data_IF_937194825082
#
_entry.id   IF_937194825082
#
_cell.length_a   1.000
_cell.length_b   1.000
_cell.length_c   1.000
_cell.angle_alpha   90.00
_cell.angle_beta   90.00
_cell.angle_gamma   90.00
#
_symmetry.space_group_name_H-M   'P 1'
#
loop_
_entity.id
_entity.type
_entity.pdbx_description
1 polymer ?
#
# COMPACT_ATOMS: atom_id res chain seq x y z
N UNK A 1 -27.75 -11.60 -17.94
CA UNK A 1 -26.56 -12.01 -17.85
C UNK A 1 -26.31 -13.99 -18.23
N UNK A 2 -24.86 -13.95 -18.78
CA UNK A 2 -25.27 -15.34 -19.45
C UNK A 2 -24.31 -16.21 -18.26
N UNK A 3 -24.89 -17.46 -18.46
CA UNK A 3 -24.89 -18.34 -17.12
C UNK A 3 -22.98 -18.56 -17.28
N UNK A 4 -22.30 -18.50 -18.01
CA UNK A 4 -20.88 -18.11 -18.30
C UNK A 4 -19.97 -17.48 -17.31
N UNK A 5 -20.62 -16.00 -17.80
CA UNK A 5 -20.13 -14.76 -17.08
C UNK A 5 -20.36 -14.88 -15.02
N UNK A 6 -21.45 -15.61 -15.24
CA UNK A 6 -21.46 -15.52 -13.04
C UNK A 6 -20.73 -17.02 -12.75
N UNK A 7 -20.26 -17.87 -13.77
CA UNK A 7 -19.60 -18.73 -13.21
C UNK A 7 -17.95 -18.21 -13.04
N UNK A 8 -17.70 -17.09 -14.08
CA UNK A 8 -16.19 -16.84 -14.38
C UNK A 8 -16.14 -15.84 -12.53
N UNK A 9 -17.35 -14.98 -12.83
CA UNK A 9 -17.15 -13.91 -11.44
C UNK A 9 -17.01 -15.02 -9.99
N UNK A 10 -17.80 -16.10 -10.02
CA UNK A 10 -18.12 -16.79 -8.46
C UNK A 10 -16.10 -17.60 -8.46
N UNK A 11 -15.87 -18.17 -9.84
CA UNK A 11 -14.53 -18.47 -9.53
C UNK A 11 -13.22 -17.54 -9.50
N UNK A 12 -13.55 -16.25 -9.97
CA UNK A 12 -12.33 -15.20 -9.40
C UNK A 12 -12.77 -14.82 -7.91
N UNK A 13 -14.16 -14.54 -7.16
CA UNK A 13 -14.00 -14.91 -6.10
C UNK A 13 -13.29 -16.06 -4.73
N UNK A 14 -13.80 -17.19 -5.19
CA UNK A 14 -13.06 -18.17 -4.74
C UNK A 14 -11.44 -18.21 -4.75
N UNK A 15 -10.93 -17.90 -5.81
CA UNK A 15 -9.65 -17.99 -6.03
C UNK A 15 -9.20 -16.84 -5.30
N UNK A 16 -9.67 -15.45 -5.41
CA UNK A 16 -9.24 -14.41 -4.10
C UNK A 16 -9.49 -14.74 -2.74
N UNK A 17 -10.34 -15.31 -2.15
CA UNK A 17 -10.60 -15.81 -0.83
C UNK A 17 -9.38 -17.09 -0.77
N UNK A 18 -9.11 -18.02 -1.28
CA UNK A 18 -7.84 -18.90 -0.90
C UNK A 18 -6.76 -17.99 -1.03
N UNK A 19 -6.37 -16.83 -1.51
CA UNK A 19 -5.14 -16.07 -1.55
C UNK A 19 -5.20 -15.24 -0.02
N UNK A 20 -6.32 -14.97 0.26
CA UNK A 20 -6.53 -14.21 1.89
C UNK A 20 -6.49 -15.04 3.01
N UNK A 21 -6.54 -16.40 2.38
CA UNK A 21 -6.71 -17.23 4.06
C UNK A 21 -5.51 -16.89 4.82
N UNK A 22 -4.11 -16.92 4.77
CA UNK A 22 -3.28 -16.59 5.32
C UNK A 22 -3.34 -14.68 5.59
N UNK A 23 -4.21 -13.94 4.85
CA UNK A 23 -4.19 -12.89 5.47
C UNK A 23 -5.08 -12.50 6.94
N UNK A 24 -6.46 -13.12 6.87
CA UNK A 24 -7.03 -13.38 8.05
C UNK A 24 -6.56 -14.33 9.31
N UNK A 25 -5.56 -14.99 8.80
CA UNK A 25 -4.65 -16.14 10.11
C UNK A 25 -3.32 -14.96 10.51
N UNK A 26 -2.63 -14.22 9.81
CA UNK A 26 -1.77 -13.57 9.89
C UNK A 26 -2.49 -11.92 10.91
N UNK A 27 -3.87 -11.50 10.72
CA UNK A 27 -4.41 -10.61 11.25
C UNK A 27 -5.39 -10.87 12.14
N UNK A 28 -5.36 -12.17 12.58
CA UNK A 28 -6.01 -12.78 13.62
C UNK A 28 -7.49 -12.52 13.78
N UNK A 29 -8.29 -12.75 12.35
CA UNK A 29 -9.65 -12.35 12.44
C UNK A 29 -10.30 -13.75 12.36
N UNK A 30 -11.83 -13.52 12.49
CA UNK A 30 -12.50 -15.09 12.86
C UNK A 30 -12.19 -15.59 11.03
N UNK A 31 -12.84 -16.97 10.80
CA UNK A 31 -12.72 -17.69 9.77
C UNK A 31 -13.18 -16.28 8.56
N UNK A 32 -12.55 -16.97 7.68
CA UNK A 32 -12.57 -15.86 6.39
C UNK A 32 -14.40 -16.18 5.53
N UNK A 33 -15.06 -14.96 5.47
CA UNK A 33 -16.42 -14.74 5.48
C UNK A 33 -16.66 -13.46 4.43
N UNK A 34 -17.11 -13.67 3.21
CA UNK A 34 -17.10 -12.53 2.77
C UNK A 34 -18.76 -12.31 2.50
N UNK A 35 -19.16 -11.11 2.10
CA UNK A 35 -18.61 -9.87 1.86
C UNK A 35 -18.43 -9.41 3.30
N UNK A 36 -17.42 -8.55 3.55
CA UNK A 36 -16.88 -7.76 5.02
C UNK A 36 -17.04 -6.42 5.12
N UNK A 37 -16.85 -5.61 6.46
CA UNK A 37 -17.20 -4.31 6.38
C UNK A 37 -15.52 -3.79 6.27
N UNK A 38 -15.73 -2.50 6.17
CA UNK A 38 -14.54 -1.65 6.51
C UNK A 38 -13.61 -1.83 7.48
N UNK A 39 -13.88 -1.82 8.66
CA UNK A 39 -13.11 -2.21 9.75
C UNK A 39 -12.41 -3.23 9.84
N UNK A 40 -13.27 -4.62 9.08
CA UNK A 40 -12.74 -5.67 8.82
C UNK A 40 -11.11 -6.13 8.30
N UNK A 41 -11.43 -4.89 6.85
CA UNK A 41 -10.55 -4.80 5.98
C UNK A 41 -9.45 -3.98 6.56
N UNK A 42 -9.72 -3.36 7.19
CA UNK A 42 -8.59 -2.51 8.00
C UNK A 42 -7.68 -3.25 8.77
N UNK A 43 -8.23 -4.27 9.78
CA UNK A 43 -7.59 -5.19 10.49
C UNK A 43 -6.98 -6.52 9.96
N UNK A 44 -7.58 -6.52 8.33
CA UNK A 44 -6.46 -7.90 8.12
C UNK A 44 -5.43 -6.80 6.88
N UNK A 45 -5.52 -5.22 6.69
CA UNK A 45 -4.60 -4.90 5.82
C UNK A 45 -3.50 -4.46 7.08
N UNK A 46 -3.95 -3.62 8.44
CA UNK A 46 -3.06 -3.66 9.17
C UNK A 46 -2.25 -4.60 9.97
N UNK A 47 -2.99 -6.27 10.20
CA UNK A 47 -2.09 -7.37 10.32
C UNK A 47 -1.50 -8.03 9.62
N UNK A 48 -0.84 -7.38 8.21
CA UNK A 48 -0.47 -7.90 7.15
C UNK A 48 0.99 -6.81 6.85
N UNK A 49 1.05 -5.62 8.22
CA UNK A 49 2.01 -5.07 8.12
C UNK A 49 2.20 -3.96 6.65
N UNK A 50 0.58 -3.48 6.21
CA UNK A 50 0.50 -2.39 5.38
C UNK A 50 0.14 -1.12 5.96
N UNK A 51 0.47 0.02 5.33
CA UNK A 51 0.08 1.06 6.18
C UNK A 51 -1.19 1.52 5.25
N UNK A 52 -2.37 1.34 6.10
CA UNK A 52 -3.68 2.29 4.79
C UNK A 52 -4.43 2.60 6.47
N UNK A 53 -5.04 3.52 6.19
CA UNK A 53 -6.23 4.18 6.80
C UNK A 53 -7.51 4.77 6.09
N UNK A 54 -8.62 4.73 6.70
CA UNK A 54 -9.64 4.73 6.44
C UNK A 54 -9.85 5.91 5.14
N UNK A 55 -9.05 6.74 5.26
CA UNK A 55 -9.08 8.12 4.21
C UNK A 55 -8.39 7.07 3.03
N UNK A 56 -7.59 6.83 2.93
CA UNK A 56 -6.74 6.55 1.77
C UNK A 56 -7.47 5.09 0.92
N UNK A 57 -8.57 4.57 1.65
CA UNK A 57 -9.31 3.07 1.45
C UNK A 57 -10.26 3.63 1.22
N UNK A 58 -10.93 5.38 1.68
CA UNK A 58 -11.50 5.70 0.69
C UNK A 58 -11.44 6.26 -0.82
N UNK A 59 -10.26 6.93 -0.59
CA UNK A 59 -9.98 7.80 -1.89
C UNK A 59 -9.70 6.59 -3.12
N UNK A 60 -9.22 5.66 -2.84
CA UNK A 60 -9.16 4.36 -3.88
C UNK A 60 -10.60 3.80 -4.03
N UNK A 61 -11.33 3.92 -3.30
CA UNK A 61 -12.90 3.48 -3.52
C UNK A 61 -13.38 4.47 -4.70
N UNK A 62 -13.80 6.06 -4.31
CA UNK A 62 -14.34 7.29 -5.16
C UNK A 62 -13.36 7.62 -6.03
N UNK A 63 -11.81 6.94 -6.23
CA UNK A 63 -11.51 6.79 -7.64
C UNK A 63 -11.69 5.83 -8.85
N UNK A 64 -12.46 5.30 -7.96
CA UNK A 64 -12.97 3.53 -8.82
C UNK A 64 -12.07 2.98 -8.89
N UNK A 65 -10.64 2.81 -8.13
CA UNK A 65 -10.00 1.83 -8.09
C UNK A 65 -9.98 0.77 -7.40
N UNK A 66 -10.89 0.55 -7.02
CA UNK A 66 -11.30 -0.40 -6.18
C UNK A 66 -13.25 -0.65 -6.11
N UNK A 67 -13.88 -1.48 -6.92
CA UNK A 67 -14.91 -1.34 -7.51
C UNK A 67 -15.70 -1.98 -6.26
N UNK A 68 -15.81 -1.27 -5.20
CA UNK A 68 -16.83 -1.58 -3.70
C UNK A 68 -18.10 -1.26 -4.34
N UNK A 69 -18.96 -2.06 -3.49
CA UNK A 69 -20.39 -1.53 -3.40
C UNK A 69 -20.70 -1.13 -2.40
N UNK A 70 -22.34 -0.14 -2.09
CA UNK A 70 -22.46 -0.12 -0.89
C UNK A 70 -23.84 -0.74 -0.49
N UNK A 71 -24.22 -1.02 0.59
CA UNK A 71 -25.22 -1.84 1.05
C UNK A 71 -26.52 -0.65 0.88
N UNK A 72 -27.80 -0.73 1.39
CA UNK A 72 -29.03 -0.04 1.91
C UNK A 72 -28.59 1.12 2.67
N UNK A 73 -27.81 0.62 3.68
CA UNK A 73 -27.17 1.55 4.65
C UNK A 73 -26.53 2.65 4.50
N UNK A 74 -25.38 2.81 3.31
CA UNK A 74 -24.55 3.33 2.50
C UNK A 74 -23.54 2.78 3.16
N UNK A 75 -23.18 1.72 3.52
CA UNK A 75 -21.81 0.74 4.16
C UNK A 75 -21.36 0.08 3.32
N UNK A 76 -19.75 -0.07 2.90
CA UNK A 76 -19.15 -0.36 1.70
C UNK A 76 -18.85 -1.88 2.68
N UNK A 77 -19.50 -2.78 1.51
CA UNK A 77 -19.41 -4.06 1.29
C UNK A 77 -18.03 -4.45 0.15
N UNK A 78 -17.52 -5.67 1.33
CA UNK A 78 -15.96 -5.73 0.64
C UNK A 78 -15.85 -6.94 0.53
N UNK A 79 -15.83 -7.92 -1.08
CA UNK A 79 -16.12 -8.54 -1.69
C UNK A 79 -13.89 -8.70 -1.33
N UNK A 80 -13.78 -11.05 -1.44
CA UNK A 80 -12.43 -11.30 -1.35
C UNK A 80 -11.75 -10.74 -2.83
N UNK A 81 -12.40 -10.66 -4.02
CA UNK A 81 -12.37 -9.76 -5.10
C UNK A 81 -11.31 -8.50 -4.84
N UNK A 82 -12.39 -7.54 -3.87
CA UNK A 82 -12.12 -6.61 -3.35
C UNK A 82 -10.92 -6.20 -2.60
N UNK A 83 -11.03 -6.94 -1.21
CA UNK A 83 -9.92 -7.26 -0.66
C UNK A 83 -8.56 -7.31 -1.10
N UNK A 84 -8.43 -8.73 -2.05
CA UNK A 84 -7.35 -8.86 -2.77
C UNK A 84 -6.31 -7.89 -3.60
N UNK A 85 -7.50 -6.99 -4.64
CA UNK A 85 -6.93 -6.29 -5.14
C UNK A 85 -6.83 -4.74 -4.51
N UNK A 86 -7.25 -4.42 -2.96
CA UNK A 86 -6.98 -3.59 -2.26
C UNK A 86 -5.31 -3.86 -1.83
N UNK A 87 -5.01 -5.00 -1.93
CA UNK A 87 -3.64 -5.20 -1.09
C UNK A 87 -2.68 -5.37 -2.23
N UNK A 88 -3.07 -6.22 -3.46
CA UNK A 88 -2.23 -5.94 -4.66
C UNK A 88 -2.03 -4.37 -5.11
N UNK A 89 -3.03 -3.35 -4.46
CA UNK A 89 -2.56 -1.66 -4.66
C UNK A 89 -1.77 -1.01 -4.05
N UNK A 90 -1.73 -1.24 -2.29
CA UNK A 90 -1.17 -1.17 -1.50
C UNK A 90 0.43 -1.91 -1.80
N UNK A 91 0.38 -2.92 -2.01
CA UNK A 91 1.53 -3.51 -2.88
C UNK A 91 2.33 -2.96 -3.49
N UNK A 92 2.18 -2.95 -4.51
CA UNK A 92 2.41 -1.95 -6.13
C UNK A 92 2.68 -0.20 -5.26
N UNK A 93 2.02 0.13 -4.51
CA UNK A 93 2.67 1.32 -3.82
C UNK A 93 3.80 1.44 -2.94
N UNK A 94 3.88 0.48 -2.15
CA UNK A 94 4.88 -0.09 -1.77
C UNK A 94 4.34 0.47 -0.21
N UNK A 95 3.34 0.28 0.39
CA UNK A 95 2.40 1.30 1.35
C UNK A 95 2.66 0.08 2.59
N UNK A 96 4.36 0.11 2.88
CA UNK A 96 4.59 -1.10 4.13
C UNK A 96 4.65 -0.46 5.66
N UNK A 97 4.21 -1.01 6.48
CA UNK A 97 4.82 -0.24 7.89
C UNK A 97 6.16 -0.54 8.32
N UNK A 98 7.10 -0.06 8.12
CA UNK A 98 8.56 -0.03 8.52
C UNK A 98 8.68 -0.97 9.62
N UNK A 99 9.71 -1.49 9.09
CA UNK A 99 9.78 -2.92 10.02
C UNK A 99 9.45 -4.17 10.08
N UNK A 100 8.54 -4.55 9.64
CA UNK A 100 7.16 -5.45 9.90
C UNK A 100 7.88 -6.07 9.06
N UNK A 101 7.81 -8.23 9.40
CA UNK A 101 8.80 -8.63 9.74
C UNK A 101 8.29 -9.53 8.18
N UNK A 102 7.40 -9.20 7.50
CA UNK A 102 6.07 -9.71 6.20
C UNK A 102 6.94 -8.59 4.95
N UNK A 103 7.54 -7.66 5.08
CA UNK A 103 7.88 -6.59 4.65
C UNK A 103 9.28 -5.62 4.44
N UNK A 104 9.95 -5.90 5.67
CA UNK A 104 11.48 -5.48 5.82
C UNK A 104 12.47 -5.76 4.92
N UNK A 105 12.87 -6.93 4.46
CA UNK A 105 13.08 -7.47 3.30
C UNK A 105 12.82 -6.99 1.60
N UNK A 106 11.76 -6.11 2.11
CA UNK A 106 11.24 -5.88 0.48
C UNK A 106 12.09 -3.75 0.28
N UNK A 107 12.53 -3.61 1.25
CA UNK A 107 13.23 -2.28 1.64
C UNK A 107 14.75 -2.66 1.43
N UNK A 108 15.14 -1.84 -0.14
CA UNK A 108 16.35 -1.79 0.20
C UNK A 108 17.29 -0.70 0.91
N UNK A 109 18.21 -0.93 1.07
CA UNK A 109 19.13 -0.44 1.88
C UNK A 109 19.25 0.90 2.75
N UNK A 110 19.29 2.13 1.15
CA UNK A 110 18.39 3.69 1.09
C UNK A 110 17.36 3.90 1.75
N UNK A 111 16.54 3.26 1.50
CA UNK A 111 14.99 3.09 2.18
C UNK A 111 14.92 2.54 3.54
N UNK A 112 16.06 1.01 3.93
CA UNK A 112 16.11 1.02 5.49
C UNK A 112 16.52 1.98 5.99
N UNK A 113 17.56 3.06 5.74
CA UNK A 113 18.40 3.67 6.00
C UNK A 113 17.39 5.35 6.72
N UNK A 114 16.67 5.48 5.70
CA UNK A 114 15.28 6.64 5.69
C UNK A 114 14.28 6.35 6.42
N UNK A 115 13.97 5.16 6.86
CA UNK A 115 12.91 4.58 8.06
C UNK A 115 13.54 4.57 8.67
N UNK A 116 14.97 4.14 9.51
CA UNK A 116 15.51 3.83 10.60
C UNK A 116 15.74 5.74 11.04
N UNK A 117 15.85 6.93 10.04
CA UNK A 117 16.01 7.91 10.10
C UNK A 117 14.61 8.49 11.19
N UNK A 118 13.40 8.23 10.01
CA UNK A 118 12.71 8.53 10.26
C UNK A 118 11.88 8.22 12.04
N UNK A 119 12.19 6.64 12.14
CA UNK A 119 11.59 6.36 13.94
C UNK A 119 12.48 6.74 15.02
N UNK A 120 13.93 7.52 14.07
CA UNK A 120 15.00 8.37 14.83
C UNK A 120 14.14 9.52 15.00
N UNK A 121 12.97 10.32 14.65
CA UNK A 121 12.49 11.74 14.94
C UNK A 121 13.30 12.21 14.01
N UNK A 122 14.02 11.80 12.96
CA UNK A 122 14.63 12.79 11.63
C UNK A 122 14.18 12.92 10.59
N UNK A 123 13.99 13.75 10.11
CA UNK A 123 13.00 14.00 8.89
C UNK A 123 14.08 13.19 7.68
N UNK A 124 15.22 13.05 7.49
CA UNK A 124 16.09 12.24 6.85
C UNK A 124 17.48 11.73 6.86
N UNK A 125 17.90 10.62 6.32
CA UNK A 125 19.11 10.27 6.31
C UNK A 125 19.70 10.68 5.39
N UNK A 126 19.59 11.51 4.78
CA UNK A 126 20.05 12.70 3.39
C UNK A 126 20.63 14.01 4.13
N UNK A 127 21.80 14.46 4.97
CA UNK A 127 21.55 15.20 4.90
C UNK A 127 22.75 16.23 4.41
N UNK A 128 22.78 15.59 3.29
CA UNK A 128 23.67 16.63 2.31
C UNK A 128 22.74 17.21 0.98
N UNK A 129 21.75 15.91 0.94
CA UNK A 129 20.32 16.50 -0.56
C UNK A 129 19.34 16.84 -0.06
N UNK A 130 19.05 16.85 1.34
CA UNK A 130 18.20 17.66 1.53
C UNK A 130 18.27 19.51 1.59
N UNK A 131 19.52 19.79 1.69
CA UNK A 131 19.91 21.21 1.07
C UNK A 131 19.31 21.82 -0.60
N UNK A 132 18.90 20.95 -1.07
CA UNK A 132 18.71 20.72 -2.67
C UNK A 132 17.03 21.16 -3.00
N UNK A 133 15.95 21.39 -3.60
CA UNK A 133 15.31 22.00 -3.91
C UNK A 133 14.80 20.48 -4.66
N UNK A 134 13.25 20.26 -4.71
CA UNK A 134 12.72 18.88 -5.56
C UNK A 134 13.39 19.27 -6.72
N UNK A 135 13.34 20.33 -7.92
CA UNK A 135 13.59 20.53 -9.16
C UNK A 135 15.00 20.08 -9.46
N UNK A 136 16.32 21.01 -8.63
CA UNK A 136 17.48 20.68 -8.53
C UNK A 136 17.72 18.74 -8.53
N UNK A 137 16.57 18.62 -7.64
CA UNK A 137 16.74 16.63 -7.66
C UNK A 137 16.50 16.16 -8.71
N UNK A 138 15.02 16.48 -9.40
CA UNK A 138 15.12 16.07 -10.28
C UNK A 138 16.11 15.90 -11.83
N UNK A 139 16.30 17.01 -11.55
CA UNK A 139 17.80 17.64 -12.75
C UNK A 139 18.98 16.44 -12.60
N UNK A 140 19.47 16.34 -11.30
CA UNK A 140 20.61 15.34 -10.63
C UNK A 140 19.65 14.05 -11.10
N UNK A 141 18.49 13.51 -10.62
CA UNK A 141 17.97 12.37 -11.51
C UNK A 141 17.89 11.97 -12.83
N UNK A 142 17.90 12.92 -13.44
CA UNK A 142 17.88 13.38 -14.85
C UNK A 142 19.55 12.76 -15.71
N UNK A 143 20.44 13.80 -14.78
CA UNK A 143 21.59 13.47 -15.53
C UNK A 143 22.72 12.30 -14.45
N UNK A 144 21.80 11.26 -13.83
CA UNK A 144 22.88 10.47 -13.06
C UNK A 144 22.54 9.27 -13.87
N UNK A 145 24.04 9.12 -14.20
CA UNK A 145 24.38 7.81 -15.07
C UNK A 145 23.90 6.01 -14.35
N UNK A 146 24.65 6.28 -13.09
CA UNK A 146 24.22 5.40 -12.10
C UNK A 146 23.23 4.81 -11.53
N UNK A 147 22.44 3.55 -11.49
CA UNK A 147 21.23 3.35 -10.74
C UNK A 147 21.05 3.83 -9.68
N UNK A 148 22.12 3.36 -8.91
CA UNK A 148 22.41 3.55 -7.32
C UNK A 148 22.14 4.93 -7.19
N UNK A 149 23.17 5.91 -7.84
CA UNK A 149 22.95 7.54 -7.46
C UNK A 149 21.18 7.76 -7.72
N UNK A 150 19.99 7.58 -8.66
CA UNK A 150 19.10 7.53 -9.39
C UNK A 150 17.91 6.77 -7.70
N UNK A 151 18.44 6.01 -7.35
CA UNK A 151 17.96 4.94 -6.41
C UNK A 151 18.03 6.38 -4.49
N UNK A 152 19.40 6.48 -4.39
CA UNK A 152 19.26 7.69 -3.61
C UNK A 152 18.40 9.26 -4.01
N UNK A 153 18.74 9.63 -4.74
CA UNK A 153 17.63 11.03 -5.51
C UNK A 153 16.38 10.44 -5.40
N UNK A 154 15.68 9.23 -6.04
CA UNK A 154 14.43 9.01 -5.72
C UNK A 154 13.98 8.57 -4.30
N UNK A 155 14.58 7.85 -3.68
CA UNK A 155 14.42 8.44 -2.03
C UNK A 155 14.62 9.67 -1.24
N UNK A 156 15.50 10.34 -1.80
CA UNK A 156 15.51 12.02 -1.22
C UNK A 156 14.20 13.03 -1.81
N UNK A 157 13.81 12.68 -2.70
CA UNK A 157 12.53 13.44 -3.18
C UNK A 157 11.41 12.83 -2.97
N UNK A 158 11.41 11.43 -2.65
CA UNK A 158 10.40 11.01 -1.98
C UNK A 158 9.73 11.84 -0.63
N UNK A 159 10.77 11.19 0.01
CA UNK A 159 11.19 12.27 1.57
C UNK A 159 10.57 13.57 1.60
N UNK A 160 10.87 14.12 0.54
CA UNK A 160 10.62 15.37 0.75
C UNK A 160 9.39 16.15 0.32
N UNK A 161 8.91 15.33 -0.90
CA UNK A 161 7.50 15.50 -1.11
C UNK A 161 6.57 15.37 -0.03
N UNK A 162 6.67 14.13 0.90
CA UNK A 162 6.26 13.91 2.11
C UNK A 162 6.36 14.86 3.23
N UNK A 163 7.21 15.32 3.28
CA UNK A 163 7.48 16.15 4.09
C UNK A 163 6.76 17.65 3.95
N UNK A 164 6.33 17.88 2.82
CA UNK A 164 5.56 18.87 2.06
C UNK A 164 4.39 19.01 1.92
N UNK A 165 3.85 17.93 2.73
CA UNK A 165 2.55 17.35 1.99
C UNK A 165 1.49 16.93 0.83
N UNK A 166 2.54 16.44 0.19
CA UNK A 166 2.17 16.72 -1.55
C UNK A 166 1.92 14.73 -1.59
N UNK A 167 2.59 14.27 -0.71
CA UNK A 167 2.64 12.49 -0.58
C UNK A 167 2.12 11.53 0.78
#
# INVERSE_FOLDING_TARGET
>A
MSKDYDTILKNAEEASAAKLELFWHNAELASPSYPVYTDTVLAMVDGNGYVCDRGLLLELVDSRQIPVERDESGSLRWTATNCHHLLCQLEGRRRWKPFHPLHHHKFNAIELAQVKAESAGRSSCFDDVDAFDIEALLVFMAEADERPLREVLRVAILTKLKTQGAL
#
